data_IF_069009151724
#
_entry.id   IF_069009151724
#
_cell.length_a   1.000
_cell.length_b   1.000
_cell.length_c   1.000
_cell.angle_alpha   90.00
_cell.angle_beta   90.00
_cell.angle_gamma   90.00
#
_symmetry.space_group_name_H-M   'P 1'
#
loop_
_entity.id
_entity.type
_entity.pdbx_description
1 polymer ?
#
# COMPACT_ATOMS: atom_id res chain seq x y z
N UNK A 1 -9.38 -23.09 20.64
CA UNK A 1 -10.34 -21.51 20.48
C UNK A 1 -9.37 -20.71 19.58
N UNK A 2 -9.84 -20.82 18.42
CA UNK A 2 -8.93 -20.07 17.76
C UNK A 2 -9.84 -19.24 17.39
N UNK A 3 -8.84 -18.05 17.69
CA UNK A 3 -9.30 -16.38 17.53
C UNK A 3 -9.41 -16.39 15.67
N UNK A 4 -10.56 -15.72 15.45
CA UNK A 4 -11.09 -15.57 14.26
C UNK A 4 -10.69 -14.03 14.14
N UNK A 5 -9.84 -13.67 13.20
CA UNK A 5 -8.99 -12.45 12.89
C UNK A 5 -10.57 -11.81 11.95
N UNK A 6 -11.45 -10.85 12.80
CA UNK A 6 -12.63 -10.65 12.43
C UNK A 6 -11.94 -9.22 10.96
N UNK A 7 -10.77 -8.70 11.18
CA UNK A 7 -10.68 -7.62 10.32
C UNK A 7 -9.21 -8.01 9.33
N UNK A 8 -9.20 -7.22 8.26
CA UNK A 8 -7.87 -6.75 7.43
C UNK A 8 -7.28 -5.57 7.04
N UNK A 9 -6.62 -5.94 6.25
CA UNK A 9 -6.00 -4.40 5.76
C UNK A 9 -5.97 -4.31 4.32
N UNK A 10 -6.49 -3.21 3.89
CA UNK A 10 -6.39 -3.30 2.08
C UNK A 10 -5.53 -1.59 2.54
N UNK A 11 -4.45 -1.82 1.57
CA UNK A 11 -3.76 -0.25 1.09
C UNK A 11 -4.96 0.55 0.17
N UNK A 12 -4.77 1.68 0.79
CA UNK A 12 -6.08 2.54 -0.33
C UNK A 12 -4.63 3.10 -1.19
N UNK A 13 -3.90 3.89 -0.81
CA UNK A 13 -2.72 4.93 -1.36
C UNK A 13 -1.71 4.79 -0.91
N UNK A 14 -0.56 4.80 -2.03
CA UNK A 14 1.04 5.03 -1.06
C UNK A 14 1.36 6.52 -1.96
N UNK A 15 2.17 6.82 -1.48
CA UNK A 15 2.88 8.05 -1.57
C UNK A 15 4.35 8.03 -1.10
N UNK A 16 5.58 8.72 -2.13
CA UNK A 16 6.69 9.00 -1.81
C UNK A 16 6.76 10.29 -1.88
N UNK A 17 7.46 10.99 -0.69
CA UNK A 17 7.93 12.67 -0.56
C UNK A 17 9.05 12.38 -0.55
N UNK A 18 9.65 13.61 -1.00
CA UNK A 18 11.05 14.22 -0.65
C UNK A 18 10.74 15.50 0.65
N UNK A 19 12.02 15.56 1.40
CA UNK A 19 12.18 16.79 2.02
C UNK A 19 11.35 18.09 2.00
N UNK A 20 11.78 18.66 0.67
CA UNK A 20 10.75 19.53 0.35
C UNK A 20 9.09 19.45 0.13
N UNK A 21 8.82 18.70 0.36
CA UNK A 21 7.24 18.20 0.26
C UNK A 21 6.87 17.56 -1.29
N UNK A 22 7.57 18.01 -2.30
CA UNK A 22 7.29 17.07 -3.42
C UNK A 22 6.53 15.54 -3.43
N UNK A 23 5.46 15.38 -3.69
CA UNK A 23 4.58 14.50 -3.93
C UNK A 23 5.26 13.52 -5.29
N UNK A 24 5.52 12.06 -5.19
CA UNK A 24 5.13 11.22 -6.11
C UNK A 24 4.30 10.09 -5.62
N UNK A 25 3.23 9.68 -6.30
CA UNK A 25 1.93 8.60 -6.32
C UNK A 25 2.48 7.32 -6.73
N UNK A 26 2.45 6.28 -5.89
CA UNK A 26 3.22 5.05 -6.13
C UNK A 26 1.84 3.80 -6.44
N UNK A 27 0.80 4.27 -5.64
CA UNK A 27 -0.25 3.53 -5.21
C UNK A 27 -1.28 4.38 -5.35
N UNK A 28 -2.57 4.29 -6.53
CA UNK A 28 -3.46 5.19 -6.66
C UNK A 28 -4.47 5.18 -4.85
N UNK A 29 -5.74 5.51 -5.38
CA UNK A 29 -7.06 5.31 -4.49
C UNK A 29 -7.71 4.66 -4.38
N UNK A 30 -7.47 3.36 -5.36
CA UNK A 30 -8.10 2.56 -5.71
C UNK A 30 -7.20 1.14 -5.55
N UNK A 31 -6.03 1.48 -4.66
CA UNK A 31 -4.98 0.34 -4.65
C UNK A 31 -4.35 -0.22 -5.20
N UNK A 32 -3.89 0.38 -6.63
CA UNK A 32 -3.81 0.39 -7.92
C UNK A 32 -2.39 0.62 -8.01
N UNK A 33 -0.85 -0.28 -8.32
CA UNK A 33 0.34 0.17 -8.68
C UNK A 33 0.21 1.55 -9.56
N UNK A 34 0.73 2.74 -10.08
CA UNK A 34 0.78 3.19 -10.79
C UNK A 34 1.52 3.03 -11.60
N UNK A 35 2.91 2.63 -11.58
CA UNK A 35 3.91 2.67 -12.80
C UNK A 35 4.68 1.23 -11.78
N UNK A 36 4.11 0.09 -12.46
CA UNK A 36 4.69 -1.07 -12.29
C UNK A 36 6.19 -1.44 -12.89
N UNK A 37 6.86 -0.51 -13.57
CA UNK A 37 8.01 -0.49 -13.67
C UNK A 37 9.33 -0.27 -12.56
N UNK A 38 8.71 0.08 -11.70
CA UNK A 38 9.20 1.06 -10.68
C UNK A 38 8.92 0.09 -9.31
N UNK A 39 7.39 -0.27 -8.98
CA UNK A 39 6.99 -1.21 -8.08
C UNK A 39 6.44 -2.50 -8.36
N UNK A 40 6.56 -3.53 -7.82
CA UNK A 40 5.14 -4.52 -8.04
C UNK A 40 4.43 -4.39 -7.21
N UNK A 41 3.53 -5.23 -7.48
CA UNK A 41 2.00 -5.13 -6.91
C UNK A 41 1.86 -5.59 -5.87
N UNK A 42 0.84 -5.51 -4.94
CA UNK A 42 1.04 -5.32 -3.30
C UNK A 42 0.73 -7.05 -3.25
N UNK A 43 1.13 -7.62 -2.41
CA UNK A 43 0.97 -8.84 -2.26
C UNK A 43 0.23 -8.97 -1.03
N UNK A 44 -1.19 -9.19 -0.60
CA UNK A 44 -1.74 -9.54 0.60
C UNK A 44 -1.39 -10.78 1.27
N UNK A 45 -1.66 -11.45 2.69
CA UNK A 45 -1.26 -12.42 3.29
C UNK A 45 -2.95 -12.93 2.69
N UNK A 46 -3.10 -14.19 2.83
CA UNK A 46 -4.51 -14.99 2.73
C UNK A 46 -5.42 -14.46 3.43
N UNK A 47 -4.65 -14.41 4.55
CA UNK A 47 -5.92 -14.12 5.99
C UNK A 47 -5.90 -12.22 6.02
N UNK A 48 -5.74 -11.85 4.74
CA UNK A 48 -5.72 -10.38 4.84
C UNK A 48 -4.96 -9.59 6.40
N UNK A 49 -4.09 -10.14 6.93
CA UNK A 49 -3.60 -9.52 8.22
C UNK A 49 -2.47 -8.40 8.19
N UNK A 50 -1.80 -8.59 7.00
CA UNK A 50 -0.93 -8.12 6.18
C UNK A 50 -0.58 -7.53 4.56
N UNK A 51 -0.14 -6.46 3.83
CA UNK A 51 0.60 -6.21 3.14
C UNK A 51 1.71 -6.20 2.61
N UNK A 52 2.64 -6.80 1.67
CA UNK A 52 3.58 -5.80 1.02
C UNK A 52 4.01 -5.82 -0.48
N UNK A 53 4.69 -4.73 -0.63
CA UNK A 53 5.71 -4.89 -1.92
C UNK A 53 7.27 -4.82 -1.45
N UNK A 54 7.96 -5.32 -2.30
CA UNK A 54 9.57 -5.68 -2.44
C UNK A 54 10.01 -4.52 -3.16
N UNK A 55 10.37 -2.90 -3.06
CA UNK A 55 10.97 -2.12 -4.01
C UNK A 55 12.28 -1.97 -4.18
N UNK A 56 13.01 -1.74 -4.95
CA UNK A 56 14.40 -1.47 -5.07
C UNK A 56 14.37 -0.21 -4.77
N UNK A 57 15.51 0.28 -3.55
CA UNK A 57 15.98 1.38 -3.50
C UNK A 57 16.00 2.40 -4.24
N UNK A 58 15.46 3.32 -3.78
CA UNK A 58 15.42 4.49 -5.23
C UNK A 58 15.49 6.25 -4.21
N UNK A 59 16.31 7.04 -5.36
CA UNK A 59 16.51 8.94 -4.53
C UNK A 59 15.95 9.71 -5.70
N UNK A 60 15.25 10.88 -5.49
CA UNK A 60 15.09 11.75 -6.27
C UNK A 60 17.00 12.55 -6.47
N UNK A 61 17.28 12.78 -7.83
CA UNK A 61 18.78 13.20 -8.00
C UNK A 61 19.31 14.10 -6.96
N UNK A 62 18.47 15.16 -6.48
CA UNK A 62 19.01 16.03 -5.33
C UNK A 62 18.35 15.87 -3.96
N UNK A 63 18.15 14.64 -3.78
CA UNK A 63 17.55 14.32 -2.18
C UNK A 63 17.79 13.23 -1.71
N UNK A 64 18.81 12.98 -0.21
CA UNK A 64 18.88 11.93 0.33
C UNK A 64 18.29 11.43 1.23
N UNK A 65 16.89 11.62 1.30
CA UNK A 65 16.00 10.73 2.36
C UNK A 65 14.79 11.10 1.84
N UNK A 66 14.11 9.94 1.31
CA UNK A 66 12.70 9.28 1.15
C UNK A 66 12.02 9.11 2.00
N UNK A 67 10.49 9.73 2.05
CA UNK A 67 9.54 9.27 2.68
C UNK A 67 8.44 8.58 2.26
N UNK A 68 8.16 7.32 2.48
CA UNK A 68 6.91 6.72 2.32
C UNK A 68 5.73 6.56 2.86
N UNK A 69 4.83 6.75 2.40
CA UNK A 69 3.10 6.82 3.45
C UNK A 69 2.36 5.99 2.91
N UNK A 70 1.53 5.18 3.20
CA UNK A 70 0.16 4.45 2.23
C UNK A 70 -0.82 5.21 3.71
N UNK A 71 -2.10 5.52 2.89
CA UNK A 71 -3.13 5.02 3.81
C UNK A 71 -3.97 3.67 3.71
N UNK A 72 -4.21 3.48 4.30
CA UNK A 72 -4.58 2.07 4.60
C UNK A 72 -6.46 1.66 5.44
N UNK A 73 -6.91 0.81 4.75
CA UNK A 73 -8.62 0.89 5.69
C UNK A 73 -8.61 -0.76 6.10
N UNK A 74 -9.07 -0.16 7.37
CA UNK A 74 -9.40 -1.52 8.03
C UNK A 74 -10.40 -1.64 8.11
N UNK A 75 -10.96 -3.04 7.73
CA UNK A 75 -12.48 -3.45 6.68
C UNK A 75 -12.51 -5.00 7.77
N UNK A 76 -14.12 -5.27 7.95
CA UNK A 76 -14.49 -6.36 8.00
C UNK A 76 -14.68 -7.12 7.58
N UNK A 77 -14.08 -8.54 7.03
CA UNK A 77 -14.04 -9.78 6.10
C UNK A 77 -15.40 -10.46 6.17
N UNK A 78 -16.60 -10.48 6.93
CA UNK A 78 -17.48 -11.16 6.92
C UNK A 78 -18.45 -10.19 6.03
N UNK A 79 -18.32 -8.99 6.41
CA UNK A 79 -19.15 -7.96 5.44
C UNK A 79 -19.01 -7.84 4.25
N UNK A 80 -17.91 -8.20 3.03
CA UNK A 80 -17.08 -8.03 2.34
C UNK A 80 -16.34 -6.84 1.63
N UNK A 81 -16.30 -5.83 3.06
CA UNK A 81 -15.60 -4.25 3.55
C UNK A 81 -14.33 -4.11 2.86
N UNK A 82 -14.08 -5.39 2.44
CA UNK A 82 -12.48 -5.38 1.66
C UNK A 82 -12.28 -5.85 0.47
N UNK A 83 -13.09 -5.93 -0.08
CA UNK A 83 -13.60 -5.89 -1.64
C UNK A 83 -13.39 -4.33 -2.24
N UNK A 84 -13.17 -4.58 -3.68
CA UNK A 84 -12.94 -3.25 -4.27
C UNK A 84 -11.86 -2.24 -4.57
N UNK A 85 -10.84 -2.65 -3.71
CA UNK A 85 -9.60 -1.72 -3.56
C UNK A 85 -8.19 -2.26 -3.72
N UNK A 86 -8.46 -3.78 -5.04
CA UNK A 86 -7.41 -4.39 -5.65
C UNK A 86 -7.75 -5.39 -6.63
N UNK A 87 -8.20 -4.83 -7.66
CA UNK A 87 -8.34 -5.78 -8.66
C UNK A 87 -7.51 -5.25 -9.88
#
# INVERSE_FOLDING_TARGET
>A
MTYINLHGFVVHSCVVRDPAGVEYKLIDDRGCVIEKALIPDVRYATDLSSAYTTINAFRFAEQIVVHFACQITLCRKHEQGCEGIAE
#
